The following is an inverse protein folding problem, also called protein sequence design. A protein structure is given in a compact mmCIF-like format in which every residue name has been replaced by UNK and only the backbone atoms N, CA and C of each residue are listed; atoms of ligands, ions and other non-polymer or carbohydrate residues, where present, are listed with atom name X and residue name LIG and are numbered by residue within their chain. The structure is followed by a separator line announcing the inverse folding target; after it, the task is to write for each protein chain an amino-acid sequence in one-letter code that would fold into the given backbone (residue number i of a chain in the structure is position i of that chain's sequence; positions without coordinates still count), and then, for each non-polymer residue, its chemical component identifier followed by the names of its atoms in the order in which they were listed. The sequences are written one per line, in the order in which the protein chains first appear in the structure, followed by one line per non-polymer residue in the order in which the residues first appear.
data_IF_678099159261
#
_entry.id   IF_678099159261
#
_cell.length_a   1.000
_cell.length_b   1.000
_cell.length_c   1.000
_cell.angle_alpha   90.00
_cell.angle_beta   90.00
_cell.angle_gamma   90.00
#
_symmetry.space_group_name_H-M   'P 1'
#
loop_
_entity.id
_entity.type
_entity.pdbx_description
1 polymer ?
#
# COMPACT_ATOMS: atom_id res chain seq x y z
N UNK A 1 -24.54 3.48 -34.58
CA UNK A 1 -24.52 2.80 -33.49
C UNK A 1 -22.71 2.10 -33.95
N UNK A 2 -22.35 1.91 -35.02
CA UNK A 2 -20.58 1.80 -35.29
C UNK A 2 -20.11 2.48 -34.41
N UNK A 3 -20.35 3.53 -34.60
CA UNK A 3 -19.32 5.29 -33.97
C UNK A 3 -19.08 5.10 -32.42
N UNK A 4 -20.03 4.73 -31.95
CA UNK A 4 -20.10 4.35 -30.32
C UNK A 4 -19.38 3.54 -29.98
N UNK A 5 -19.43 2.35 -30.15
CA UNK A 5 -18.65 0.93 -29.87
C UNK A 5 -17.12 0.99 -29.96
N UNK A 6 -16.92 1.84 -30.85
CA UNK A 6 -15.41 2.40 -31.40
C UNK A 6 -15.10 3.47 -30.19
N UNK A 7 -15.85 4.05 -29.59
CA UNK A 7 -15.71 4.92 -28.80
C UNK A 7 -15.62 4.49 -27.47
N UNK A 8 -16.83 3.38 -26.97
CA UNK A 8 -16.08 3.24 -25.81
C UNK A 8 -15.45 2.05 -25.79
N UNK A 9 -14.69 1.38 -26.51
CA UNK A 9 -13.51 0.69 -26.58
C UNK A 9 -12.05 1.50 -26.12
N UNK A 10 -12.14 2.23 -26.82
CA UNK A 10 -10.91 3.28 -26.94
C UNK A 10 -10.95 4.22 -25.31
N UNK A 11 -12.08 3.86 -24.51
CA UNK A 11 -11.66 4.61 -23.02
C UNK A 11 -11.27 3.33 -22.07
N UNK A 12 -11.95 2.25 -22.87
CA UNK A 12 -11.57 1.01 -21.78
C UNK A 12 -9.84 0.82 -21.66
N UNK A 13 -8.87 1.70 -22.81
CA UNK A 13 -7.87 0.72 -23.10
C UNK A 13 -6.98 2.20 -22.15
N UNK A 14 -7.47 3.12 -21.45
CA UNK A 14 -7.16 4.65 -20.85
C UNK A 14 -7.09 4.75 -19.37
N UNK A 15 -7.88 3.86 -18.79
CA UNK A 15 -8.02 3.46 -17.46
C UNK A 15 -6.99 2.63 -16.73
N UNK A 16 -6.18 3.20 -16.44
CA UNK A 16 -4.57 2.71 -15.46
C UNK A 16 -5.50 3.15 -13.68
N UNK A 17 -5.63 1.77 -13.64
CA UNK A 17 -6.40 2.37 -11.84
C UNK A 17 -5.00 2.91 -10.95
N UNK A 18 -3.72 1.99 -11.00
CA UNK A 18 -3.22 2.38 -9.86
C UNK A 18 -1.64 2.56 -10.93
N UNK A 19 -0.86 3.84 -10.72
CA UNK A 19 0.30 3.73 -10.84
C UNK A 19 1.37 4.22 -10.41
N UNK A 20 2.44 3.69 -10.19
CA UNK A 20 3.20 4.25 -9.19
C UNK A 20 4.65 4.98 -9.38
N UNK A 21 4.80 5.53 -9.17
CA UNK A 21 6.71 6.50 -9.31
C UNK A 21 8.21 5.64 -8.92
N UNK A 22 8.23 5.22 -9.94
CA UNK A 22 9.49 4.34 -9.49
C UNK A 22 10.58 5.26 -8.82
N UNK A 23 10.80 4.74 -7.51
CA UNK A 23 12.26 4.84 -6.86
C UNK A 23 13.52 4.72 -7.59
N UNK A 24 14.32 5.40 -8.01
CA UNK A 24 15.92 4.52 -8.86
C UNK A 24 16.73 3.92 -8.02
N UNK A 25 16.65 4.20 -6.30
CA UNK A 25 17.63 3.67 -5.73
C UNK A 25 16.70 3.60 -4.42
N UNK A 26 16.98 2.55 -3.85
CA UNK A 26 16.44 2.24 -2.57
C UNK A 26 16.88 3.19 -1.54
N UNK A 27 17.57 3.84 -1.46
CA UNK A 27 18.55 5.03 -0.37
C UNK A 27 16.88 5.74 -0.67
N UNK A 28 16.67 5.99 -2.25
CA UNK A 28 15.76 7.67 -2.21
C UNK A 28 14.41 7.13 -1.75
N UNK A 29 13.63 6.17 -1.95
CA UNK A 29 12.98 5.32 -1.39
C UNK A 29 12.84 5.64 -0.10
N UNK A 30 13.56 4.86 0.92
CA UNK A 30 14.18 5.21 2.34
C UNK A 30 14.35 6.69 2.95
N UNK A 31 14.87 7.92 2.10
CA UNK A 31 15.03 9.25 2.35
C UNK A 31 13.37 10.11 2.22
N UNK A 32 12.35 9.49 1.40
CA UNK A 32 11.51 9.68 0.93
C UNK A 32 10.33 9.55 2.03
N UNK A 33 10.26 8.05 2.57
CA UNK A 33 9.33 7.77 3.83
C UNK A 33 9.52 8.33 5.01
N UNK A 34 8.64 8.63 5.74
CA UNK A 34 8.24 9.29 6.96
C UNK A 34 8.62 8.13 7.82
N UNK A 35 8.37 7.00 7.42
CA UNK A 35 8.35 5.67 8.43
C UNK A 35 8.93 4.70 7.46
N UNK A 36 9.87 3.65 8.21
CA UNK A 36 10.79 2.47 7.70
C UNK A 36 10.37 1.65 8.80
N UNK A 37 10.04 0.66 8.66
CA UNK A 37 10.64 -0.78 9.40
C UNK A 37 10.12 -2.33 8.90
N UNK A 38 10.66 -3.06 9.38
CA UNK A 38 10.63 -4.58 9.44
C UNK A 38 9.69 -4.49 9.81
N UNK A 39 8.92 -5.58 9.37
CA UNK A 39 7.74 -6.23 10.32
C UNK A 39 7.37 -7.73 9.81
N UNK A 40 6.86 -8.40 10.65
CA UNK A 40 6.27 -9.90 10.14
C UNK A 40 4.33 -9.53 10.65
N UNK A 41 3.60 -10.08 9.61
CA UNK A 41 2.50 -10.47 9.30
C UNK A 41 1.68 -11.24 10.23
N UNK A 42 1.30 -11.06 10.89
CA UNK A 42 0.85 -12.17 12.19
C UNK A 42 -1.17 -12.48 11.79
N UNK A 43 -1.82 -11.86 10.97
CA UNK A 43 -3.01 -11.90 10.38
C UNK A 43 -3.64 -10.88 9.75
N UNK A 44 -4.97 -11.29 9.12
CA UNK A 44 -5.60 -10.36 8.21
C UNK A 44 -6.91 -9.94 8.91
N UNK A 45 -8.07 -8.93 9.38
CA UNK A 45 -8.98 -8.59 9.07
C UNK A 45 -9.83 -8.54 7.85
N UNK A 46 -10.23 -8.88 7.04
CA UNK A 46 -11.44 -8.47 6.11
C UNK A 46 -12.25 -7.61 6.37
N UNK A 47 -12.73 -6.09 6.26
CA UNK A 47 -13.38 -4.96 6.35
C UNK A 47 -14.66 -5.80 6.29
N UNK A 48 -15.75 -5.28 7.07
CA UNK A 48 -17.06 -5.40 6.68
C UNK A 48 -17.46 -4.69 5.17
N UNK A 49 -16.73 -3.59 5.26
CA UNK A 49 -17.08 -2.95 3.75
C UNK A 49 -16.19 -2.81 2.39
N UNK A 50 -16.13 -4.09 2.65
CA UNK A 50 -15.32 -4.93 1.44
C UNK A 50 -14.27 -3.62 0.48
N UNK A 51 -13.56 -2.72 0.73
CA UNK A 51 -12.85 -1.35 0.21
C UNK A 51 -11.42 -1.71 0.86
N UNK A 52 -11.52 -2.23 2.08
CA UNK A 52 -9.95 -1.80 2.96
C UNK A 52 -9.51 -3.36 3.21
N UNK A 53 -8.36 -3.54 3.79
CA UNK A 53 -8.13 -4.66 4.14
C UNK A 53 -6.81 -4.07 4.98
N UNK A 54 -6.81 -4.78 6.43
CA UNK A 54 -6.47 -4.50 7.57
C UNK A 54 -5.84 -5.78 7.89
N UNK A 55 -4.24 -6.00 8.40
CA UNK A 55 -3.47 -6.56 8.63
C UNK A 55 -2.63 -6.07 9.74
N UNK A 56 -2.32 -7.28 10.72
CA UNK A 56 -1.65 -7.06 11.77
C UNK A 56 -0.50 -7.32 11.65
N UNK A 57 0.09 -6.56 12.35
CA UNK A 57 1.48 -6.51 12.35
C UNK A 57 2.57 -6.79 13.84
N UNK A 58 3.30 -6.94 13.59
CA UNK A 58 4.32 -7.08 14.72
C UNK A 58 5.95 -6.39 13.89
N UNK A 59 6.12 -5.49 14.89
CA UNK A 59 7.21 -4.77 14.58
C UNK A 59 8.45 -5.31 14.79
N UNK A 60 9.45 -6.14 13.69
CA UNK A 60 10.40 -6.74 14.66
C UNK A 60 12.16 -5.72 14.58
N UNK A 61 12.23 -4.80 13.79
CA UNK A 61 12.99 -3.66 13.29
C UNK A 61 12.07 -2.76 13.29
N UNK A 62 12.84 -1.44 13.53
CA UNK A 62 12.37 -0.01 13.10
C UNK A 62 13.37 0.72 12.68
N UNK A 63 13.76 1.32 11.05
CA UNK A 63 14.91 2.16 10.98
C UNK A 63 14.54 3.61 10.21
N UNK A 64 13.19 3.75 10.42
CA UNK A 64 12.98 5.68 11.17
C UNK A 64 11.50 5.51 11.23
N UNK A 65 11.53 6.63 12.05
CA UNK A 65 10.33 7.25 12.38
C UNK A 65 10.25 8.40 12.49
N UNK A 66 9.35 9.47 12.05
CA UNK A 66 10.28 10.71 12.25
C UNK A 66 8.69 11.02 13.70
N UNK A 67 8.28 10.32 13.71
CA UNK A 67 7.04 10.31 14.73
C UNK A 67 7.25 10.04 15.79
N UNK A 68 8.16 10.74 16.50
CA UNK A 68 9.16 9.89 18.29
C UNK A 68 7.81 9.30 18.78
N UNK A 69 7.07 10.63 19.22
CA UNK A 69 5.70 10.47 20.04
C UNK A 69 4.42 9.58 19.70
N UNK A 70 4.64 8.94 18.65
CA UNK A 70 3.67 7.95 18.18
C UNK A 70 3.58 6.68 18.58
N UNK A 71 3.17 5.76 19.26
CA UNK A 71 2.69 4.23 19.72
C UNK A 71 2.57 3.52 18.18
N UNK A 72 3.27 3.11 17.38
CA UNK A 72 3.13 2.55 16.01
C UNK A 72 2.01 2.20 16.19
N UNK A 73 1.00 2.13 15.13
CA UNK A 73 0.18 1.37 14.45
C UNK A 73 0.26 -0.20 14.66
N UNK A 74 -0.64 -1.19 15.83
CA UNK A 74 -0.17 -2.58 15.16
C UNK A 74 -1.12 -3.26 14.12
N UNK A 75 -1.23 -2.21 13.15
CA UNK A 75 -2.31 -2.85 12.14
C UNK A 75 -1.54 -1.48 10.98
N UNK A 76 -1.99 -2.37 9.62
CA UNK A 76 -1.49 -1.83 8.26
C UNK A 76 -2.41 -1.74 7.69
N UNK A 77 -3.84 -0.77 7.25
CA UNK A 77 -5.08 -0.95 6.54
C UNK A 77 -4.35 0.05 4.91
N UNK A 78 -4.84 -0.79 3.87
CA UNK A 78 -4.50 -0.78 2.67
C UNK A 78 -5.87 -1.12 1.84
N UNK A 79 -5.80 -0.78 0.68
CA UNK A 79 -7.03 -1.04 -0.29
C UNK A 79 -7.04 -2.43 -0.44
N UNK A 80 -8.84 -2.86 -0.81
CA UNK A 80 -8.90 -4.04 -1.14
C UNK A 80 -8.18 -4.59 -2.35
N UNK A 81 -8.18 -3.65 -3.55
CA UNK A 81 -8.33 -4.13 -4.35
C UNK A 81 -7.10 -3.35 -5.36
N UNK A 82 -6.12 -3.64 -5.61
CA UNK A 82 -4.33 -3.56 -6.74
C UNK A 82 -5.00 -2.49 -7.52
N UNK A 83 -6.38 -2.21 -7.69
CA UNK A 83 -7.25 -1.14 -8.60
C UNK A 83 -6.92 0.24 -7.57
N UNK A 84 -6.91 0.01 -7.12
CA UNK A 84 -6.64 1.07 -5.86
C UNK A 84 -5.28 1.30 -4.94
N UNK A 85 -4.34 0.63 -5.61
CA UNK A 85 -3.12 0.97 -4.67
C UNK A 85 -3.18 -0.35 -3.71
N UNK A 86 -3.83 -1.29 -3.39
CA UNK A 86 -3.96 -2.25 -2.64
C UNK A 86 -2.89 -2.83 -2.36
N UNK A 87 -2.57 -3.21 -1.36
CA UNK A 87 -0.98 -3.87 -1.00
C UNK A 87 -1.97 -5.57 -0.38
N UNK A 88 -1.76 -6.38 -1.51
CA UNK A 88 -1.65 -7.93 -0.51
C UNK A 88 -0.56 -8.39 0.33
N UNK A 89 -0.37 -8.46 1.35
CA UNK A 89 0.25 -9.18 2.45
C UNK A 89 -0.11 -10.31 2.74
N UNK A 90 1.09 -11.18 2.98
CA UNK A 90 0.74 -12.61 3.27
C UNK A 90 0.78 -12.84 5.11
N UNK A 91 0.56 -13.62 5.54
CA UNK A 91 0.21 -13.87 6.85
C UNK A 91 1.40 -14.49 7.15
N UNK A 92 1.99 -14.31 8.13
CA UNK A 92 3.77 -15.10 9.04
C UNK A 92 4.47 -14.73 7.76
N UNK A 93 4.41 -14.01 6.59
CA UNK A 93 5.84 -13.35 5.77
C UNK A 93 6.31 -11.92 6.29
N UNK A 94 7.02 -11.80 6.40
CA UNK A 94 8.48 -10.42 6.97
C UNK A 94 8.42 -9.32 5.90
N UNK A 95 8.50 -8.36 5.81
CA UNK A 95 8.47 -7.80 5.00
C UNK A 95 9.43 -6.22 5.43
N UNK A 96 9.79 -5.75 4.57
CA UNK A 96 10.33 -4.38 5.14
C UNK A 96 9.25 -3.37 4.63
N UNK A 97 8.49 -2.10 5.36
CA UNK A 97 7.26 -1.66 4.52
C UNK A 97 8.07 -0.23 4.80
N UNK A 98 7.96 0.70 3.49
CA UNK A 98 8.04 1.78 4.10
C UNK A 98 6.44 2.93 3.53
N UNK A 99 6.07 3.69 4.84
CA UNK A 99 4.96 4.60 4.46
C UNK A 99 5.46 6.50 4.48
N UNK A 100 4.47 6.65 3.09
CA UNK A 100 4.88 8.01 3.01
C UNK A 100 3.55 9.29 3.56
N UNK A 101 3.77 9.53 5.22
CA UNK A 101 2.35 10.14 5.61
C UNK A 101 2.16 11.54 4.70
N UNK A 102 1.14 11.54 3.72
CA UNK A 102 0.44 12.58 3.42
C UNK A 102 -0.14 13.42 4.02
N UNK A 103 0.45 14.34 4.11
CA UNK A 103 -0.47 15.62 5.64
C UNK A 103 -0.92 16.47 4.01
#
# INVERSE_FOLDING_TARGET
MMRVLFAIAACLTASEACTCFPFPALRDAFCYSSFVAHVRVTGSIEDTDSRTIRYNVRYLETFRNETESKQLPTEIVTASTTAACGVQLINGTEYLIGELLLV
#
